data_IF_025405089048
#
_entry.id   IF_025405089048
#
_cell.length_a   1.000
_cell.length_b   1.000
_cell.length_c   1.000
_cell.angle_alpha   90.00
_cell.angle_beta   90.00
_cell.angle_gamma   90.00
#
_symmetry.space_group_name_H-M   'P 1'
#
loop_
_entity.id
_entity.type
_entity.pdbx_description
1 polymer ?
#
# COMPACT_ATOMS: atom_id res chain seq x y z
N UNK A 1 15.65 -6.19 -50.41
CA UNK A 1 16.84 -5.23 -49.80
C UNK A 1 16.23 -4.77 -48.61
N UNK A 2 16.59 -4.77 -47.78
CA UNK A 2 15.58 -4.31 -46.37
C UNK A 2 15.88 -3.10 -46.07
N UNK A 3 15.18 -2.12 -46.15
CA UNK A 3 15.39 -0.59 -46.36
C UNK A 3 16.11 0.19 -44.70
N UNK A 4 16.62 0.92 -45.05
CA UNK A 4 17.51 1.41 -43.76
C UNK A 4 16.49 2.18 -42.65
N UNK A 5 15.47 2.09 -42.93
CA UNK A 5 14.49 2.47 -41.76
C UNK A 5 13.52 1.44 -41.03
N UNK A 6 13.93 0.37 -41.35
CA UNK A 6 13.67 -0.70 -40.45
C UNK A 6 15.06 -0.91 -39.66
N UNK A 7 16.09 -0.60 -39.87
CA UNK A 7 17.24 -1.11 -39.41
C UNK A 7 17.44 0.17 -38.00
N UNK A 8 16.86 1.02 -38.30
CA UNK A 8 16.84 2.20 -37.17
C UNK A 8 15.54 2.37 -35.99
N UNK A 9 14.62 1.85 -36.66
CA UNK A 9 13.65 1.43 -35.59
C UNK A 9 13.48 0.24 -34.88
N UNK A 10 14.17 -0.86 -35.10
CA UNK A 10 14.49 -2.07 -34.53
C UNK A 10 15.57 -1.84 -33.31
N UNK A 11 16.26 -1.02 -33.00
CA UNK A 11 16.80 -0.85 -31.74
C UNK A 11 16.01 -0.17 -30.59
N UNK A 12 15.11 1.05 -31.56
CA UNK A 12 14.13 2.13 -31.06
C UNK A 12 13.33 1.13 -30.04
N UNK A 13 12.53 0.45 -31.22
CA UNK A 13 11.32 -0.73 -30.32
C UNK A 13 12.24 -1.65 -29.33
N UNK A 14 13.08 -2.21 -29.24
CA UNK A 14 13.39 -2.74 -28.26
C UNK A 14 14.23 -2.04 -27.21
N UNK A 15 14.15 -0.37 -27.24
CA UNK A 15 14.60 -0.13 -25.99
C UNK A 15 13.15 0.21 -25.27
N UNK A 16 11.87 0.54 -26.09
CA UNK A 16 10.88 0.98 -25.34
C UNK A 16 10.31 -0.68 -25.05
N UNK A 17 10.56 -1.66 -25.51
CA UNK A 17 10.11 -3.32 -24.74
C UNK A 17 10.93 -3.10 -23.51
N UNK A 18 12.37 -2.96 -23.52
CA UNK A 18 12.88 -2.83 -22.73
C UNK A 18 12.39 -2.13 -21.08
N UNK A 19 12.23 -1.31 -21.57
CA UNK A 19 11.52 0.03 -20.81
C UNK A 19 9.90 -0.55 -20.09
N UNK A 20 9.44 -1.15 -21.13
CA UNK A 20 7.89 -1.62 -20.18
C UNK A 20 7.66 -2.64 -19.58
N UNK A 21 9.21 -3.13 -19.03
CA UNK A 21 9.49 -4.54 -18.53
C UNK A 21 8.90 -3.75 -17.09
N UNK A 22 7.93 -4.49 -16.61
CA UNK A 22 7.10 -3.97 -14.70
C UNK A 22 8.37 -3.74 -13.99
N UNK A 23 8.49 -2.73 -13.22
CA UNK A 23 9.71 -3.20 -12.38
C UNK A 23 9.20 -3.90 -11.30
N UNK A 24 10.77 -4.85 -11.20
CA UNK A 24 10.92 -6.50 -10.54
C UNK A 24 10.03 -5.82 -8.65
N UNK A 25 8.67 -6.23 -8.24
CA UNK A 25 8.96 -6.05 -6.85
C UNK A 25 10.20 -6.32 -5.87
N UNK A 26 10.01 -5.13 -5.26
CA UNK A 26 11.00 -5.61 -3.98
C UNK A 26 10.77 -7.25 -2.98
N UNK A 27 11.92 -7.52 -3.17
CA UNK A 27 11.24 -8.86 -2.11
C UNK A 27 11.43 -8.48 -0.66
N UNK A 28 10.21 -8.41 0.09
CA UNK A 28 9.70 -8.18 1.61
C UNK A 28 9.50 -9.70 1.77
N UNK A 29 10.54 -9.69 3.17
CA UNK A 29 10.17 -11.04 4.46
C UNK A 29 9.38 -10.84 5.58
N UNK A 30 8.35 -10.92 5.98
CA UNK A 30 7.97 -10.92 6.85
C UNK A 30 7.80 -12.72 7.77
N UNK A 31 8.96 -12.91 8.85
CA UNK A 31 9.35 -13.66 9.53
C UNK A 31 8.42 -13.77 10.84
N UNK A 32 7.26 -14.57 11.33
CA UNK A 32 6.98 -14.93 12.69
C UNK A 32 7.95 -15.76 13.47
N UNK A 33 7.91 -15.13 14.28
CA UNK A 33 8.55 -15.88 15.82
C UNK A 33 7.56 -16.87 16.71
N UNK A 34 7.86 -17.90 17.57
CA UNK A 34 6.95 -18.63 18.20
C UNK A 34 5.44 -18.04 18.83
N UNK A 35 5.82 -16.86 19.03
CA UNK A 35 4.50 -16.53 19.66
C UNK A 35 4.01 -15.25 18.36
N UNK A 36 4.21 -15.64 17.42
CA UNK A 36 3.57 -15.27 16.30
C UNK A 36 4.25 -13.22 15.92
N UNK A 37 4.74 -13.02 16.50
CA UNK A 37 5.32 -11.55 16.11
C UNK A 37 6.30 -11.19 15.21
N UNK A 38 5.70 -10.61 13.89
CA UNK A 38 6.38 -10.28 12.90
C UNK A 38 7.60 -9.50 12.34
N UNK A 39 8.99 -10.38 12.21
CA UNK A 39 9.80 -9.76 12.22
C UNK A 39 9.90 -9.08 10.33
N UNK A 40 10.21 -7.90 10.14
CA UNK A 40 10.07 -7.53 8.67
C UNK A 40 11.50 -6.85 8.43
N UNK A 41 11.58 -7.63 6.98
CA UNK A 41 13.03 -7.52 6.64
C UNK A 41 13.10 -7.18 5.01
N UNK A 42 13.48 -5.73 4.60
CA UNK A 42 12.94 -5.67 3.04
C UNK A 42 14.47 -4.74 2.72
N UNK A 43 15.13 -4.09 1.68
CA UNK A 43 15.72 -3.76 1.70
C UNK A 43 15.67 -1.89 1.44
N UNK A 44 14.34 -1.62 1.60
CA UNK A 44 14.18 -0.12 2.17
C UNK A 44 13.27 0.29 2.39
N UNK A 45 12.94 1.21 3.26
CA UNK A 45 12.23 1.83 3.97
C UNK A 45 10.58 1.52 3.74
N UNK A 46 10.39 1.73 2.49
CA UNK A 46 9.12 1.17 2.07
C UNK A 46 9.03 -0.26 1.56
N UNK A 47 9.76 -0.65 1.87
CA UNK A 47 9.31 -2.16 1.66
C UNK A 47 8.95 -2.70 2.83
N UNK A 48 10.18 -2.45 4.10
CA UNK A 48 9.80 -2.48 5.57
C UNK A 48 8.49 -2.20 5.90
N UNK A 49 7.84 -0.49 5.95
CA UNK A 49 6.50 -0.24 5.78
C UNK A 49 5.36 -1.30 5.12
N UNK A 50 5.85 -1.72 3.83
CA UNK A 50 4.81 -2.75 3.47
C UNK A 50 4.82 -3.64 3.96
N UNK A 51 5.82 -4.38 4.41
CA UNK A 51 5.04 -6.17 5.44
C UNK A 51 5.08 -5.85 6.51
N UNK A 52 5.00 -4.52 7.38
CA UNK A 52 4.50 -4.26 8.40
C UNK A 52 2.85 -3.76 8.41
N UNK A 53 2.54 -3.38 7.24
CA UNK A 53 1.50 -3.26 6.85
C UNK A 53 0.54 -4.32 6.63
N UNK A 54 1.44 -4.95 5.74
CA UNK A 54 0.74 -6.80 5.38
C UNK A 54 0.95 -7.43 7.11
N UNK A 55 1.51 -7.29 7.67
CA UNK A 55 1.71 -8.21 9.21
C UNK A 55 0.48 -7.63 9.92
N UNK A 56 0.13 -6.34 9.99
CA UNK A 56 -1.60 -5.73 10.72
C UNK A 56 -2.80 -6.01 10.38
N UNK A 57 -2.55 -6.49 8.83
CA UNK A 57 -3.41 -6.92 7.94
C UNK A 57 -4.16 -8.44 8.17
N UNK A 58 -2.86 -9.35 8.35
CA UNK A 58 -3.17 -10.68 8.77
C UNK A 58 -3.66 -10.45 10.47
N UNK A 59 -3.01 -9.65 11.28
CA UNK A 59 -3.34 -9.86 12.76
C UNK A 59 -4.63 -9.44 13.35
N UNK A 60 -4.66 -8.01 12.79
CA UNK A 60 -5.44 -6.71 12.99
C UNK A 60 -6.25 -6.12 12.60
N UNK A 61 -7.08 -6.34 10.96
CA UNK A 61 -7.60 -6.05 10.03
C UNK A 61 -8.52 -4.92 10.66
N UNK A 62 -9.47 -5.98 11.68
CA UNK A 62 -10.61 -5.14 11.86
C UNK A 62 -10.05 -3.78 12.62
N UNK A 63 -9.62 -3.96 13.33
CA UNK A 63 -9.18 -3.35 14.49
C UNK A 63 -8.27 -1.76 13.68
N UNK A 64 -7.47 -2.08 12.96
CA UNK A 64 -7.10 -0.82 11.35
C UNK A 64 -7.70 -0.21 10.91
N UNK A 65 -8.91 -0.92 10.24
CA UNK A 65 -9.84 -0.31 9.57
C UNK A 65 -10.61 0.11 10.48
N UNK A 66 -11.04 -0.06 11.47
CA UNK A 66 -11.97 0.72 12.70
C UNK A 66 -10.95 2.08 13.25
N UNK A 67 -9.81 1.93 13.07
CA UNK A 67 -8.86 2.87 13.27
C UNK A 67 -8.76 4.00 12.44
N UNK A 68 -8.52 3.62 11.08
CA UNK A 68 -9.19 4.85 9.69
C UNK A 68 -10.38 4.93 9.80
N UNK A 69 -11.26 4.12 9.58
CA UNK A 69 -12.75 5.12 10.06
C UNK A 69 -13.14 5.56 11.30
N UNK A 70 -12.35 5.72 12.03
CA UNK A 70 -12.54 6.94 13.03
C UNK A 70 -11.72 7.87 12.96
N UNK A 71 -10.26 7.56 12.68
CA UNK A 71 -9.54 9.10 12.08
C UNK A 71 -9.98 9.78 10.77
N UNK A 72 -11.09 9.19 10.17
CA UNK A 72 -11.71 10.15 8.31
C UNK A 72 -12.88 10.61 9.31
N UNK A 73 -13.54 10.25 10.67
CA UNK A 73 -14.86 10.50 11.02
C UNK A 73 -15.86 10.27 10.26
N UNK A 74 -15.58 8.83 9.94
CA UNK A 74 -16.86 7.95 8.65
C UNK A 74 -17.26 6.66 9.38
N UNK A 75 -16.85 6.36 11.57
CA UNK A 75 -17.84 5.61 11.91
C UNK A 75 -19.15 5.33 11.68
N UNK A 76 -20.00 6.73 11.49
CA UNK A 76 -21.39 6.22 11.04
C UNK A 76 -21.81 5.18 9.89
N UNK A 77 -20.95 4.98 8.75
CA UNK A 77 -20.91 4.22 7.59
C UNK A 77 -21.16 3.08 8.25
N UNK A 78 -20.29 2.40 9.16
CA UNK A 78 -20.13 1.02 9.58
C UNK A 78 -21.12 0.62 11.27
N UNK A 79 -21.53 1.76 11.93
CA UNK A 79 -22.32 1.89 12.81
C UNK A 79 -23.42 2.58 13.18
N UNK A 80 -24.02 3.05 12.16
CA UNK A 80 -25.49 4.27 11.86
C UNK A 80 -25.14 4.97 12.82
N UNK A 81 -25.91 5.58 13.18
CA UNK A 81 -26.18 7.10 14.18
C UNK A 81 -25.87 6.89 15.65
N UNK A 82 -25.36 5.88 16.35
CA UNK A 82 -24.71 5.80 17.78
C UNK A 82 -22.93 6.03 17.09
N UNK A 83 -22.79 6.28 16.35
CA UNK A 83 -21.27 6.59 16.05
C UNK A 83 -21.38 8.58 15.45
N UNK A 84 -22.19 8.84 15.62
CA UNK A 84 -22.92 10.37 15.07
C UNK A 84 -21.42 11.46 15.59
N UNK A 85 -21.04 11.19 17.36
CA UNK A 85 -20.53 12.14 18.10
C UNK A 85 -19.26 11.64 17.82
N UNK A 86 -18.81 10.18 17.65
CA UNK A 86 -17.30 9.87 16.69
C UNK A 86 -17.09 10.78 15.83
N UNK A 87 -17.48 10.85 14.71
CA UNK A 87 -17.72 11.53 13.85
C UNK A 87 -17.51 12.49 13.61
N UNK A 88 -18.35 13.27 14.58
CA UNK A 88 -18.03 14.80 14.69
C UNK A 88 -17.05 15.46 15.88
N UNK A 89 -16.52 14.59 16.81
CA UNK A 89 -14.86 15.16 17.43
C UNK A 89 -14.23 15.03 16.26
N UNK A 90 -14.35 13.52 15.50
CA UNK A 90 -12.84 13.82 14.52
C UNK A 90 -12.93 14.47 13.64
N UNK A 91 -14.07 15.01 12.79
CA UNK A 91 -13.95 15.91 12.24
C UNK A 91 -13.71 16.99 12.54
N UNK A 92 -14.14 17.71 14.04
CA UNK A 92 -14.01 19.04 14.08
C UNK A 92 -12.44 19.64 14.86
N UNK A 93 -11.75 18.13 15.48
CA UNK A 93 -10.55 17.88 15.36
C UNK A 93 -9.38 17.94 13.82
N UNK A 94 -10.13 17.85 12.88
CA UNK A 94 -9.77 18.11 11.09
C UNK A 94 -8.04 17.24 11.43
N UNK A 95 -8.62 15.90 11.39
CA UNK A 95 -7.64 14.85 11.53
C UNK A 95 -7.29 14.23 9.89
N UNK A 96 -8.19 14.46 9.38
CA UNK A 96 -8.09 14.08 8.38
C UNK A 96 -7.69 14.86 7.20
N UNK A 97 -7.36 16.28 7.56
CA UNK A 97 -7.17 17.42 6.51
C UNK A 97 -5.71 17.82 6.76
N UNK A 98 -4.71 17.15 6.81
CA UNK A 98 -3.27 17.13 7.43
C UNK A 98 -2.52 17.00 6.29
#
# INVERSE_FOLDING_TARGET
MPSIRFVLLLPILLVHLLQSLPAQAEEVRVIRDPWGVPHVFASSNHGVGYGYGWAIGEDRLEEALSAMWTANGRRTEIEGAGAVDIDRTFRLMRIAEF
#
